data_IF_709204872594
#
_entry.id   IF_709204872594
#
_cell.length_a   1.000
_cell.length_b   1.000
_cell.length_c   1.000
_cell.angle_alpha   90.00
_cell.angle_beta   90.00
_cell.angle_gamma   90.00
#
_symmetry.space_group_name_H-M   'P 1'
#
loop_
_entity.id
_entity.type
_entity.pdbx_description
1 polymer ?
#
# COMPACT_ATOMS: atom_id res chain seq x y z
N UNK A 1 -6.84 3.03 13.09
CA UNK A 1 -5.95 2.45 12.35
C UNK A 1 -4.64 3.56 11.66
N UNK A 2 -5.62 4.17 10.96
CA UNK A 2 -4.68 5.58 10.33
C UNK A 2 -3.91 6.59 11.59
N UNK A 3 -4.63 7.30 12.35
CA UNK A 3 -4.11 7.87 13.31
C UNK A 3 -2.49 6.74 14.04
N UNK A 4 -2.90 5.88 14.52
CA UNK A 4 -1.46 4.61 15.03
C UNK A 4 -0.86 4.59 13.41
N UNK A 5 -0.69 4.80 12.42
CA UNK A 5 0.36 4.70 11.33
C UNK A 5 1.02 6.21 11.06
N UNK A 6 -0.11 7.49 11.33
CA UNK A 6 0.14 8.44 11.78
C UNK A 6 1.26 8.50 12.92
N UNK A 7 1.19 8.19 14.14
CA UNK A 7 2.11 8.21 15.32
C UNK A 7 2.77 7.74 14.92
N UNK A 8 3.14 6.00 14.92
CA UNK A 8 4.58 5.77 14.57
C UNK A 8 5.10 5.79 13.67
N UNK A 9 4.84 6.90 12.49
CA UNK A 9 5.58 6.87 11.32
C UNK A 9 5.97 8.43 11.64
N UNK A 10 5.76 9.14 12.95
CA UNK A 10 6.22 10.88 12.78
C UNK A 10 7.35 10.53 14.43
N UNK A 11 7.36 9.30 14.85
CA UNK A 11 8.16 8.91 16.26
C UNK A 11 9.05 8.20 15.68
N UNK A 12 8.70 7.23 13.93
CA UNK A 12 9.64 6.09 14.16
C UNK A 12 10.24 5.74 12.81
N UNK A 13 9.62 6.75 11.65
CA UNK A 13 9.77 5.95 10.27
C UNK A 13 11.35 5.81 10.05
N UNK A 14 12.00 6.45 10.31
CA UNK A 14 13.83 6.44 10.22
C UNK A 14 14.49 5.30 10.33
N UNK A 15 13.35 4.65 11.46
CA UNK A 15 13.89 2.79 12.12
C UNK A 15 14.32 1.91 11.27
N UNK A 16 15.50 1.56 11.25
CA UNK A 16 15.74 0.28 9.93
C UNK A 16 15.82 -1.03 11.25
N UNK A 17 14.97 -1.76 10.04
CA UNK A 17 14.59 -3.29 10.39
C UNK A 17 16.13 -3.82 9.64
N UNK A 18 16.87 -4.11 10.66
CA UNK A 18 18.35 -4.73 10.10
C UNK A 18 17.81 -6.49 9.68
N UNK A 19 18.17 -6.25 8.68
CA UNK A 19 17.91 -7.66 7.36
C UNK A 19 19.63 -8.03 7.22
N UNK A 20 20.06 -8.90 7.78
CA UNK A 20 21.51 -9.60 7.93
C UNK A 20 22.16 -9.58 6.21
N UNK A 21 21.16 -10.27 5.17
CA UNK A 21 21.19 -10.11 3.95
C UNK A 21 21.16 -9.04 3.06
N UNK A 22 20.91 -7.87 3.29
CA UNK A 22 20.32 -6.64 2.94
C UNK A 22 22.20 -5.93 2.98
N UNK A 23 23.33 -6.12 4.08
CA UNK A 23 24.49 -5.79 4.03
C UNK A 23 24.39 -4.26 4.31
N UNK A 24 24.27 -3.41 5.18
CA UNK A 24 23.93 -2.32 5.20
C UNK A 24 23.45 -1.14 4.14
N UNK A 25 23.31 -1.81 2.88
CA UNK A 25 23.07 -1.06 2.17
C UNK A 25 21.68 -0.43 1.64
N UNK A 26 20.89 -1.55 1.56
CA UNK A 26 19.65 -1.25 1.76
C UNK A 26 18.63 -1.63 2.97
N UNK A 27 17.96 -0.40 3.20
CA UNK A 27 17.19 -0.61 4.42
C UNK A 27 15.33 -0.43 4.58
N UNK A 28 14.53 -1.83 4.79
CA UNK A 28 13.77 -1.81 4.98
C UNK A 28 13.06 -0.89 6.62
N UNK A 29 12.58 0.42 6.44
CA UNK A 29 12.84 1.00 7.92
C UNK A 29 11.20 0.46 8.30
N UNK A 30 11.06 1.76 9.50
CA UNK A 30 9.23 1.37 9.94
C UNK A 30 8.26 1.89 8.75
N UNK A 31 8.70 2.43 8.05
CA UNK A 31 8.03 3.84 7.33
C UNK A 31 7.44 2.72 6.04
N UNK A 32 8.09 1.58 6.01
CA UNK A 32 8.43 0.23 4.50
C UNK A 32 7.01 -0.31 5.53
N UNK A 33 7.30 -1.28 6.41
CA UNK A 33 6.29 -1.64 7.10
C UNK A 33 5.13 -1.01 7.78
N UNK A 34 4.91 0.25 7.72
CA UNK A 34 3.67 1.02 8.05
C UNK A 34 2.85 1.39 6.77
N UNK A 35 3.56 1.56 5.35
CA UNK A 35 3.28 1.43 4.03
C UNK A 35 2.37 -0.22 3.53
N UNK A 36 3.09 -1.18 4.07
CA UNK A 36 2.58 -2.71 3.96
C UNK A 36 1.25 -2.67 4.78
N UNK A 37 1.12 -2.26 5.88
CA UNK A 37 -0.01 -2.21 6.84
C UNK A 37 -1.16 -1.27 6.30
N UNK A 38 -0.20 -0.25 5.69
CA UNK A 38 -1.70 0.56 5.53
C UNK A 38 -2.61 0.10 4.11
N UNK A 39 -1.31 -0.71 3.00
CA UNK A 39 -2.49 -1.25 1.78
C UNK A 39 -3.04 -2.36 2.39
N UNK A 40 -3.07 -3.20 3.91
CA UNK A 40 -4.45 -3.64 4.31
C UNK A 40 -5.98 -3.14 4.11
N UNK A 41 -5.45 -1.79 4.90
CA UNK A 41 -7.29 -1.26 4.42
C UNK A 41 -7.88 -1.42 4.13
N UNK A 42 -7.71 -1.35 2.67
CA UNK A 42 -9.54 -1.85 1.45
C UNK A 42 -9.90 -3.10 1.76
N UNK A 43 -8.88 -3.79 2.15
CA UNK A 43 -9.70 -5.15 2.71
C UNK A 43 -10.76 -5.17 3.91
N UNK A 44 -10.15 -4.41 5.16
CA UNK A 44 -10.71 -4.13 6.27
C UNK A 44 -11.78 -3.08 5.47
N UNK A 45 -12.15 -2.26 5.05
CA UNK A 45 -12.78 -1.23 4.78
C UNK A 45 -14.29 -1.24 3.89
N UNK A 46 -13.39 -2.19 2.63
CA UNK A 46 -14.32 -2.39 1.52
C UNK A 46 -15.01 -3.85 1.80
N UNK A 47 -14.32 -5.03 1.92
CA UNK A 47 -14.55 -6.82 2.84
C UNK A 47 -15.08 -6.59 3.49
N UNK A 48 -14.94 -5.59 5.01
CA UNK A 48 -15.41 -6.40 5.88
C UNK A 48 -16.31 -4.96 6.11
N UNK A 49 -16.34 -3.96 6.37
CA UNK A 49 -16.70 -2.49 6.57
C UNK A 49 -18.25 -2.09 5.88
N UNK A 50 -17.60 -2.06 4.93
CA UNK A 50 -18.64 -1.56 3.76
C UNK A 50 -19.93 -2.40 3.00
N UNK A 51 -19.28 -3.60 2.90
CA UNK A 51 -19.70 -4.82 2.52
C UNK A 51 -21.10 -5.34 3.57
N UNK A 52 -20.59 -5.09 4.83
CA UNK A 52 -22.05 -5.11 5.71
C UNK A 52 -22.63 -3.95 5.65
N UNK A 53 -22.70 -2.75 5.90
CA UNK A 53 -23.07 -1.61 5.83
C UNK A 53 -24.16 -1.56 4.48
N UNK A 54 -23.29 -2.08 3.44
CA UNK A 54 -24.35 -2.15 2.11
C UNK A 54 -25.69 -3.48 1.62
N UNK A 55 -25.06 -4.79 2.81
CA UNK A 55 -26.32 -5.65 2.67
C UNK A 55 -27.25 -4.89 3.49
N UNK A 56 -27.60 -4.08 4.52
CA UNK A 56 -28.09 -3.15 5.31
C UNK A 56 -28.99 -2.32 4.83
N UNK A 57 -28.07 -1.59 3.61
CA UNK A 57 -29.19 -0.37 2.95
C UNK A 57 -28.87 -0.17 1.77
N UNK A 58 -30.16 -0.63 1.09
CA UNK A 58 -30.48 -0.11 -0.77
C UNK A 58 -29.66 1.27 -1.65
N UNK A 59 -29.26 2.11 -0.59
CA UNK A 59 -28.81 3.38 -1.24
C UNK A 59 -27.57 2.85 -1.85
N UNK A 60 -27.18 4.08 -3.72
CA UNK A 60 -26.42 3.39 -3.83
C UNK A 60 -25.17 4.02 -3.45
N UNK A 61 -24.08 2.72 -3.37
CA UNK A 61 -22.88 2.35 -2.52
C UNK A 61 -21.35 3.59 -3.33
N UNK A 62 -22.01 3.33 -5.26
CA UNK A 62 -20.88 3.66 -5.74
C UNK A 62 -19.69 4.97 -5.39
N UNK A 63 -20.91 6.10 -4.50
CA UNK A 63 -20.32 7.88 -4.38
C UNK A 63 -19.55 7.33 -3.26
N UNK A 64 -20.20 6.32 -1.79
CA UNK A 64 -19.27 6.37 -0.67
C UNK A 64 -18.34 5.56 -1.11
N UNK A 65 -18.11 4.19 -1.97
CA UNK A 65 -16.84 3.52 -2.45
C UNK A 65 -15.92 4.40 -2.66
N UNK A 66 -16.08 5.29 -3.75
CA UNK A 66 -15.59 6.37 -4.27
C UNK A 66 -14.79 7.06 -3.52
N UNK A 67 -15.09 7.54 -2.53
CA UNK A 67 -14.87 8.72 -1.24
C UNK A 67 -13.54 8.35 -0.34
N UNK A 68 -14.56 7.15 -0.04
CA UNK A 68 -13.10 6.37 0.62
C UNK A 68 -12.05 5.61 -0.14
N UNK A 69 -12.01 5.51 -0.92
CA UNK A 69 -11.03 4.70 -2.05
C UNK A 69 -10.52 6.31 -1.95
N UNK A 70 -10.68 7.26 -1.85
CA UNK A 70 -10.03 8.59 -2.92
C UNK A 70 -9.14 9.23 -0.94
N UNK A 71 -9.96 9.03 -0.12
CA UNK A 71 -9.30 9.36 1.27
C UNK A 71 -8.69 8.33 1.84
N UNK A 72 -8.31 7.33 1.17
CA UNK A 72 -7.36 6.24 1.83
C UNK A 72 -6.34 6.39 0.49
N UNK A 73 -6.37 7.13 -0.79
CA UNK A 73 -5.34 7.14 -1.26
C UNK A 73 -4.22 8.94 -1.05
N UNK A 74 -5.22 9.80 -0.70
CA UNK A 74 -4.78 11.07 -0.16
C UNK A 74 -3.55 11.16 1.13
N UNK A 75 -4.46 9.96 2.09
CA UNK A 75 -3.91 10.34 3.16
C UNK A 75 -2.61 9.62 3.21
N UNK A 76 -1.64 9.11 2.35
CA UNK A 76 -0.25 9.05 2.60
C UNK A 76 0.46 9.98 2.04
N UNK A 77 -0.02 10.67 0.99
CA UNK A 77 0.45 11.45 0.71
C UNK A 77 0.23 13.22 1.39
N UNK A 78 -0.90 13.61 2.51
CA UNK A 78 -1.08 14.64 3.00
C UNK A 78 0.26 14.49 4.21
N UNK A 79 0.87 13.03 4.62
CA UNK A 79 1.64 12.85 5.81
C UNK A 79 2.89 13.07 4.97
N UNK A 80 3.32 12.66 3.87
CA UNK A 80 4.51 13.34 3.23
C UNK A 80 4.23 14.65 3.53
N UNK A 81 3.12 15.48 2.95
CA UNK A 81 3.26 16.70 2.68
C UNK A 81 3.32 17.45 3.94
N UNK A 82 2.94 16.81 5.19
CA UNK A 82 3.01 17.31 6.62
C UNK A 82 4.13 16.93 7.72
N UNK A 83 5.35 16.56 6.55
CA UNK A 83 6.47 15.60 7.11
C UNK A 83 6.47 15.02 8.39
N UNK A 84 5.08 14.22 8.21
CA UNK A 84 4.84 13.25 9.01
C UNK A 84 5.60 11.41 8.44
N UNK A 85 5.19 11.57 7.35
CA UNK A 85 5.91 10.40 6.12
C UNK A 85 7.17 11.04 5.09
N UNK A 86 7.90 10.11 4.83
CA UNK A 86 8.25 10.10 3.77
C UNK A 86 7.75 9.43 2.43
N UNK A 87 8.40 10.07 0.94
CA UNK A 87 7.54 9.70 -0.08
C UNK A 87 7.63 8.47 -0.15
N UNK A 88 9.22 7.70 0.68
CA UNK A 88 8.63 6.35 0.26
C UNK A 88 7.44 5.80 0.51
N UNK A 89 7.06 6.13 2.07
CA UNK A 89 6.04 5.59 2.42
C UNK A 89 4.50 5.98 1.87
N UNK A 90 4.59 7.37 1.39
CA UNK A 90 3.40 7.79 0.74
C UNK A 90 3.15 7.08 -1.08
N UNK A 91 4.61 6.90 -1.53
CA UNK A 91 4.01 5.67 -2.70
C UNK A 91 4.38 4.50 -2.80
N UNK A 92 4.80 3.94 -1.79
CA UNK A 92 4.60 2.36 -1.44
C UNK A 92 3.43 2.22 -0.99
N UNK A 93 2.72 3.02 0.20
CA UNK A 93 1.54 2.69 0.19
C UNK A 93 0.12 2.76 -0.54
N UNK A 94 0.51 3.30 -1.50
CA UNK A 94 -0.63 3.89 -2.76
C UNK A 94 -0.39 3.03 -3.80
N UNK A 95 0.54 2.80 -4.38
CA UNK A 95 0.88 1.61 -5.54
C UNK A 95 0.29 -0.37 -4.43
N UNK A 96 0.58 0.04 -3.47
CA UNK A 96 0.39 -1.56 -3.01
C UNK A 96 -1.07 -1.37 -2.73
N UNK A 97 -1.84 -0.41 -2.04
CA UNK A 97 -3.27 -0.14 -2.16
C UNK A 97 -4.09 -0.83 -3.37
N UNK A 98 -3.37 -0.35 -4.57
CA UNK A 98 -3.77 -0.47 -6.17
C UNK A 98 -3.44 -1.68 -6.66
N UNK A 99 -2.26 -2.38 -5.99
CA UNK A 99 -1.93 -3.90 -6.19
C UNK A 99 -3.20 -4.56 -5.09
N UNK A 100 -3.19 -4.40 -4.01
CA UNK A 100 -4.22 -5.23 -3.31
C UNK A 100 -6.03 -5.11 -3.66
N UNK A 101 -6.08 -3.83 -4.46
CA UNK A 101 -7.50 -3.91 -5.13
C UNK A 101 -7.74 -4.74 -5.79
N UNK A 102 -6.22 -4.71 -7.06
CA UNK A 102 -6.54 -5.56 -8.44
C UNK A 102 -6.16 -6.79 -7.78
N UNK A 103 -5.45 -7.02 -7.40
CA UNK A 103 -4.96 -8.83 -6.97
C UNK A 103 -5.92 -9.64 -6.07
N UNK A 104 -7.24 -8.19 -5.27
CA UNK A 104 -7.99 -8.93 -4.15
C UNK A 104 -8.98 -9.11 -5.03
N UNK A 105 -9.37 -8.63 -6.17
CA UNK A 105 -10.82 -9.15 -7.38
C UNK A 105 -10.33 -11.02 -7.47
N UNK A 106 -8.93 -11.54 -7.56
CA UNK A 106 -9.05 -12.76 -7.84
C UNK A 106 -8.59 -13.76 -6.13
N UNK A 107 -8.55 -13.19 -5.24
CA UNK A 107 -7.96 -14.14 -4.38
C UNK A 107 -8.39 -13.85 -3.13
N UNK A 108 -8.66 -14.75 -2.29
CA UNK A 108 -9.22 -14.15 -0.67
C UNK A 108 -8.44 -13.56 -0.03
N UNK A 109 -8.69 -12.85 1.13
CA UNK A 109 -8.19 -12.36 2.25
C UNK A 109 -6.87 -12.61 3.33
N UNK A 110 -6.69 -13.71 2.80
CA UNK A 110 -5.68 -14.63 3.61
C UNK A 110 -4.61 -14.77 3.17
N UNK A 111 -4.77 -14.98 1.71
CA UNK A 111 -4.23 -15.21 0.51
C UNK A 111 -3.19 -13.87 0.16
N UNK A 112 -4.03 -12.86 -0.07
CA UNK A 112 -3.80 -11.10 0.33
C UNK A 112 -3.09 -10.81 1.06
N UNK A 113 -3.17 -11.08 2.12
CA UNK A 113 -2.20 -11.05 3.90
C UNK A 113 -0.74 -11.60 3.23
N UNK A 114 -1.35 -12.94 3.08
CA UNK A 114 0.52 -13.36 2.60
C UNK A 114 1.24 -13.39 1.30
N UNK A 115 0.43 -12.71 0.24
CA UNK A 115 1.25 -12.16 -0.74
C UNK A 115 1.92 -10.49 -0.91
N UNK A 116 1.19 -9.89 0.55
CA UNK A 116 1.79 -8.42 0.84
C UNK A 116 2.89 -9.00 1.74
N UNK A 117 3.24 -10.32 2.45
CA UNK A 117 3.97 -10.76 3.09
C UNK A 117 5.21 -11.08 2.63
N UNK A 118 4.89 -12.04 1.51
CA UNK A 118 5.35 -12.42 0.40
C UNK A 118 6.37 -11.61 -0.89
N UNK A 119 5.69 -10.56 -1.04
CA UNK A 119 6.20 -8.84 -1.80
C UNK A 119 7.15 -8.50 -1.49
N UNK A 120 7.26 -7.86 0.76
CA UNK A 120 8.47 -7.85 1.19
C UNK A 120 9.44 -8.61 0.87
N UNK A 121 9.08 -9.85 1.37
CA UNK A 121 9.90 -10.85 1.22
C UNK A 121 11.26 -10.70 0.19
N UNK A 122 9.97 -10.89 -0.84
CA UNK A 122 10.80 -11.08 -2.14
C UNK A 122 11.73 -10.25 -2.67
N UNK A 123 11.25 -8.75 -2.29
CA UNK A 123 11.77 -7.36 -2.96
C UNK A 123 13.22 -7.16 -2.00
N UNK A 124 13.04 -7.92 -0.86
CA UNK A 124 14.66 -8.20 0.02
C UNK A 124 15.69 -9.40 -0.75
N UNK A 125 15.10 -10.29 -1.03
CA UNK A 125 15.41 -11.24 -1.18
C UNK A 125 15.90 -10.96 -2.80
N UNK A 126 15.70 -10.35 -3.86
CA UNK A 126 15.79 -10.22 -4.96
C UNK A 126 17.14 -8.79 -4.64
N UNK A 127 17.12 -8.17 -3.64
CA UNK A 127 17.90 -7.43 -3.84
C UNK A 127 19.44 -7.01 -3.81
N UNK A 128 20.15 -8.29 -3.39
CA UNK A 128 21.71 -8.28 -3.58
C UNK A 128 21.92 -8.65 -5.40
N UNK A 129 20.92 -9.36 -5.74
CA UNK A 129 21.00 -9.67 -7.60
C UNK A 129 20.61 -8.51 -8.32
N UNK A 130 19.80 -7.29 -7.94
CA UNK A 130 19.21 -6.10 -8.75
C UNK A 130 20.12 -5.01 -8.11
N UNK A 131 20.36 -5.08 -7.02
CA UNK A 131 20.82 -4.12 -6.59
C UNK A 131 21.70 -2.95 -7.68
N UNK A 132 22.70 -3.26 -8.31
CA UNK A 132 23.82 -2.95 -9.82
C UNK A 132 22.88 -2.41 -10.63
N UNK A 133 21.42 -2.79 -10.99
CA UNK A 133 20.89 -3.37 -12.08
C UNK A 133 19.60 -1.82 -12.18
N UNK A 134 19.02 -1.34 -13.48
CA UNK A 134 18.05 -0.81 -13.59
C UNK A 134 16.81 -1.25 -13.12
N UNK A 135 16.60 -2.68 -13.00
CA UNK A 135 15.53 -3.46 -12.49
C UNK A 135 15.35 -3.06 -10.89
N UNK A 136 16.45 -2.92 -10.27
CA UNK A 136 15.90 -2.59 -8.63
C UNK A 136 14.94 -1.40 -8.51
N UNK A 137 14.45 -0.86 -9.70
CA UNK A 137 12.96 0.36 -9.34
C UNK A 137 12.04 -0.53 -9.27
N UNK A 138 12.17 -1.95 -9.41
CA UNK A 138 10.94 -3.03 -9.42
C UNK A 138 11.01 -3.71 -8.28
N UNK A 139 12.06 -2.88 -7.22
CA UNK A 139 11.94 -2.97 -6.10
C UNK A 139 11.50 -2.45 -5.14
N UNK A 140 10.34 -1.04 -5.51
CA UNK A 140 10.03 -0.26 -5.30
C UNK A 140 9.71 0.30 -3.75
N UNK A 141 9.87 -1.12 -3.04
CA UNK A 141 9.52 -0.90 -1.18
C UNK A 141 11.13 -0.95 -1.19
N UNK A 142 11.76 -0.84 -1.49
CA UNK A 142 13.40 -1.06 -1.38
C UNK A 142 14.08 1.09 -1.60
N UNK A 143 13.66 0.57 -3.23
CA UNK A 143 14.00 1.50 -3.78
C UNK A 143 13.49 2.67 -4.36
N UNK A 144 12.98 3.79 -3.91
CA UNK A 144 11.93 4.83 -4.56
C UNK A 144 12.34 5.87 -5.89
N UNK A 145 11.83 5.46 -7.39
CA UNK A 145 11.91 5.93 -8.58
C UNK A 145 12.57 7.77 -8.08
N UNK A 146 13.25 8.58 -9.05
CA UNK A 146 13.41 10.08 -8.41
C UNK A 146 12.62 10.64 -8.96
N UNK A 147 12.44 12.11 -8.28
CA UNK A 147 11.63 13.07 -9.07
C UNK A 147 10.14 12.98 -8.71
N UNK A 148 8.83 13.26 -10.23
CA UNK A 148 7.96 13.11 -9.72
C UNK A 148 7.00 12.04 -9.79
N UNK A 149 8.50 10.48 -10.77
CA UNK A 149 7.78 9.22 -10.94
C UNK A 149 6.97 7.93 -9.78
N UNK A 150 7.02 8.68 -8.52
CA UNK A 150 6.51 8.34 -7.76
C UNK A 150 4.71 8.49 -7.32
N UNK A 151 4.69 9.99 -7.82
CA UNK A 151 3.25 10.45 -7.71
C UNK A 151 2.61 9.77 -9.18
N UNK A 152 3.04 9.90 -9.85
CA UNK A 152 2.70 9.73 -11.38
C UNK A 152 2.26 8.19 -11.41
N UNK A 153 3.05 7.05 -10.33
CA UNK A 153 2.95 6.01 -10.73
C UNK A 153 1.72 5.04 -9.24
N UNK A 154 1.35 6.58 -8.16
CA UNK A 154 0.72 6.02 -7.43
C UNK A 154 -0.89 6.80 -8.12
N UNK A 155 -0.70 7.77 -8.90
CA UNK A 155 -1.77 8.52 -9.23
C UNK A 155 -2.23 7.14 -10.40
N UNK A 156 -1.58 6.03 -11.46
CA UNK A 156 -1.91 5.70 -11.95
C UNK A 156 -2.25 4.07 -11.34
N UNK A 157 -1.93 3.96 -10.44
CA UNK A 157 -2.57 2.79 -9.39
C UNK A 157 -3.89 3.30 -8.46
N UNK A 158 -3.99 4.71 -8.18
CA UNK A 158 -5.39 5.00 -8.02
C UNK A 158 -6.39 4.32 -9.05
N UNK A 159 -6.34 4.87 -10.40
CA UNK A 159 -7.13 4.93 -11.64
C UNK A 159 -7.47 3.48 -11.47
N UNK A 160 -6.26 2.64 -11.10
CA UNK A 160 -6.97 0.66 -11.62
C UNK A 160 -7.36 0.35 -10.40
N UNK A 161 -7.19 1.29 -9.13
CA UNK A 161 -8.21 0.59 -8.23
C UNK A 161 -9.59 0.85 -8.35
N UNK A 162 -9.96 2.08 -8.87
CA UNK A 162 -11.20 2.46 -9.02
C UNK A 162 -11.93 1.53 -10.30
N UNK A 163 -11.43 1.09 -10.91
CA UNK A 163 -11.92 -0.11 -12.08
C UNK A 163 -11.73 -1.14 -11.35
N UNK A 164 -11.33 -1.67 -10.30
CA UNK A 164 -10.78 -3.20 -9.87
C UNK A 164 -11.83 -3.10 -8.77
N UNK A 165 -12.46 -2.09 -7.63
CA UNK A 165 -13.00 -2.18 -7.01
C UNK A 165 -14.41 -2.57 -6.67
N UNK A 166 -15.21 -2.80 -7.46
CA UNK A 166 -16.49 -3.52 -8.42
C UNK A 166 -16.13 -4.78 -8.19
N UNK A 167 -15.28 -5.22 -8.08
CA UNK A 167 -14.95 -6.68 -8.40
C UNK A 167 -14.75 -7.31 -7.17
N UNK A 168 -13.55 -6.37 -6.72
CA UNK A 168 -12.92 -6.84 -5.34
C UNK A 168 -13.59 -6.93 -4.47
N UNK A 169 -15.14 -6.37 -4.23
CA UNK A 169 -16.15 -6.70 -3.37
C UNK A 169 -16.60 -7.32 -3.62
N UNK A 170 -17.00 -7.86 -4.78
CA UNK A 170 -17.86 -8.94 -5.08
C UNK A 170 -17.11 -10.30 -4.85
N UNK A 171 -16.06 -10.39 -4.96
CA UNK A 171 -15.27 -12.02 -4.63
C UNK A 171 -15.39 -12.38 -3.22
N UNK A 172 -15.83 -11.18 -2.23
CA UNK A 172 -16.36 -11.12 -0.38
C UNK A 172 -17.78 -12.18 -0.59
N UNK A 173 -18.30 -12.30 -1.16
CA UNK A 173 -19.73 -12.65 -1.52
C UNK A 173 -19.58 -14.30 -2.49
#
# INVERSE_FOLDING_TARGET
MVLFIGFVLAFAEGWLLNIPWLADTAGANVGTLCSFSYAALPVIFFRNQISRLEAQSSRNWLSIDGIVLVTLWIIPWVFFLCGIGSTRFAYVSTVLTGLTLLIGRYVGVDTLALSLVAQLVLQTALWPSLSDTNWKLLLFALEVPPGRIPLLLSAVSFFVSVVSLRKFKRSAF
#
